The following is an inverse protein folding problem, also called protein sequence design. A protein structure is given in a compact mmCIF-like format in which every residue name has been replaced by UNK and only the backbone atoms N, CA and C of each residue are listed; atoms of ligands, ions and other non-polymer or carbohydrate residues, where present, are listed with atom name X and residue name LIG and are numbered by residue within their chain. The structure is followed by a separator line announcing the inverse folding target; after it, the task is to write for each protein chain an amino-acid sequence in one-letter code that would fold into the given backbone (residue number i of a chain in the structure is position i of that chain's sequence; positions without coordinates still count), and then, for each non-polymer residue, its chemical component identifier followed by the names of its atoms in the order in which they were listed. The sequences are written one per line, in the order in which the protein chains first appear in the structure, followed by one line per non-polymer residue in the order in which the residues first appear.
data_IF_951371566189
#
_entry.id   IF_951371566189
#
_cell.length_a   1.000
_cell.length_b   1.000
_cell.length_c   1.000
_cell.angle_alpha   90.00
_cell.angle_beta   90.00
_cell.angle_gamma   90.00
#
_symmetry.space_group_name_H-M   'P 1'
#
loop_
_entity.id
_entity.type
_entity.pdbx_description
1 polymer ?
#
# COMPACT_ATOMS: atom_id res chain seq x y z
N UNK A 1 -5.36 17.94 5.63
CA UNK A 1 -6.10 19.17 5.13
C UNK A 1 -6.84 19.02 3.99
N UNK A 2 -5.78 18.83 2.48
CA UNK A 2 -5.57 18.58 1.83
C UNK A 2 -7.49 17.16 1.30
N UNK A 3 -6.88 16.39 2.04
CA UNK A 3 -7.73 15.37 2.01
C UNK A 3 -9.05 15.62 2.40
N UNK A 4 -9.19 16.36 3.45
CA UNK A 4 -10.53 16.81 4.29
C UNK A 4 -11.36 17.53 3.29
N UNK A 5 -10.47 18.84 2.46
CA UNK A 5 -10.94 19.66 2.20
C UNK A 5 -11.49 18.88 0.27
N UNK A 6 -10.86 18.10 -0.21
CA UNK A 6 -11.16 17.59 -1.27
C UNK A 6 -11.88 15.99 -1.28
N UNK A 7 -12.55 15.53 -0.68
CA UNK A 7 -13.13 13.96 -0.32
C UNK A 7 -13.09 13.60 -1.75
N UNK A 8 -13.36 14.09 -2.73
CA UNK A 8 -13.47 13.14 -3.98
C UNK A 8 -12.21 12.95 -4.72
N UNK A 9 -11.27 13.60 -4.30
CA UNK A 9 -9.91 13.52 -5.15
C UNK A 9 -8.90 12.32 -4.25
N UNK A 10 -8.42 11.55 -5.39
CA UNK A 10 -7.73 10.54 -4.90
C UNK A 10 -6.38 10.73 -4.56
N UNK A 11 -6.17 10.40 -3.51
CA UNK A 11 -4.73 10.82 -3.08
C UNK A 11 -3.71 9.22 -2.88
N UNK A 12 -2.28 9.27 -3.50
CA UNK A 12 -1.93 8.13 -3.19
C UNK A 12 -0.31 8.30 -2.62
N UNK A 13 -0.48 7.94 -1.26
CA UNK A 13 0.98 8.18 -1.03
C UNK A 13 1.99 7.33 -1.18
N UNK A 14 2.88 7.43 -1.56
CA UNK A 14 3.81 6.94 -1.99
C UNK A 14 4.82 6.12 -1.10
N UNK A 15 5.02 4.88 -1.44
CA UNK A 15 6.01 4.37 0.04
C UNK A 15 5.21 4.08 0.91
N UNK A 16 3.67 4.00 0.99
CA UNK A 16 3.09 4.00 2.67
C UNK A 16 3.38 5.03 3.22
N UNK A 17 4.38 6.37 2.86
CA UNK A 17 4.70 7.49 3.08
C UNK A 17 6.25 7.59 3.91
N UNK A 18 6.67 6.07 3.81
CA UNK A 18 7.90 5.91 5.07
C UNK A 18 8.64 7.00 4.73
N UNK A 19 9.26 7.37 5.92
CA UNK A 19 9.46 6.64 7.32
C UNK A 19 7.94 7.13 8.25
N UNK A 20 7.05 7.97 7.70
CA UNK A 20 6.08 8.15 8.83
C UNK A 20 4.71 7.19 8.27
N UNK A 21 5.11 5.85 8.64
CA UNK A 21 3.82 4.46 8.23
C UNK A 21 3.21 5.34 9.20
N UNK A 22 2.56 5.53 10.33
CA UNK A 22 2.23 5.73 11.36
C UNK A 22 0.97 6.72 11.04
N UNK A 23 1.87 8.56 10.66
CA UNK A 23 0.51 8.77 9.58
C UNK A 23 -0.13 8.61 8.85
N UNK A 24 0.81 7.80 7.90
CA UNK A 24 -0.55 7.39 6.35
C UNK A 24 -1.46 6.57 7.12
N UNK A 25 -0.85 5.46 8.12
CA UNK A 25 -2.07 5.26 8.71
C UNK A 25 -3.35 5.75 9.09
N UNK A 26 -3.10 7.07 9.57
CA UNK A 26 -3.84 7.25 10.60
C UNK A 26 -4.87 8.52 9.34
N UNK A 27 -4.28 9.02 8.23
CA UNK A 27 -5.01 9.25 7.51
C UNK A 27 -5.72 8.49 6.53
N UNK A 28 -5.31 7.50 6.37
CA UNK A 28 -6.03 6.57 5.60
C UNK A 28 -6.99 6.20 6.64
N UNK A 29 -6.75 5.85 7.74
CA UNK A 29 -8.53 5.31 9.08
C UNK A 29 -9.32 6.69 8.67
N UNK A 30 -8.72 7.65 8.48
CA UNK A 30 -9.73 9.00 8.53
C UNK A 30 -10.79 9.05 7.44
N UNK A 31 -9.63 9.13 6.41
CA UNK A 31 -10.20 9.23 5.04
C UNK A 31 -10.06 8.37 3.91
N UNK A 32 -11.30 7.88 3.24
CA UNK A 32 -11.23 6.72 2.73
C UNK A 32 -10.40 7.16 0.72
N UNK A 33 -10.56 8.41 0.74
CA UNK A 33 -9.97 9.13 -0.49
C UNK A 33 -8.12 9.15 -0.70
N UNK A 34 -7.76 8.51 0.79
CA UNK A 34 -6.50 8.63 0.41
C UNK A 34 -5.73 6.80 0.61
N UNK A 35 -5.02 6.39 -0.23
CA UNK A 35 -4.70 5.20 -0.70
C UNK A 35 -2.80 5.22 -0.46
N UNK A 36 -1.91 4.41 -0.29
CA UNK A 36 -0.87 3.88 -0.42
C UNK A 36 -0.42 3.03 -1.55
N UNK A 37 0.82 2.93 -1.99
CA UNK A 37 1.70 2.08 -2.25
C UNK A 37 2.42 1.62 -2.00
N UNK A 38 2.76 0.34 -2.02
CA UNK A 38 4.09 -0.61 -1.64
C UNK A 38 5.37 -0.23 -3.22
N UNK A 39 5.96 0.39 -3.56
CA UNK A 39 7.02 0.89 -3.55
C UNK A 39 7.41 1.36 -3.07
N UNK A 40 9.07 1.17 -2.76
CA UNK A 40 10.06 1.43 -1.95
C UNK A 40 11.35 1.85 -2.77
N UNK A 41 12.41 2.54 -1.77
CA UNK A 41 13.37 3.14 -2.75
C UNK A 41 14.64 2.78 -2.20
N UNK A 42 14.69 1.78 -0.94
CA UNK A 42 15.90 0.80 -0.77
C UNK A 42 15.58 -1.02 -0.39
N UNK A 43 16.58 -1.15 -0.97
CA UNK A 43 16.26 -2.91 0.03
C UNK A 43 17.48 -3.94 -0.73
N UNK A 44 18.04 -4.16 -0.01
CA UNK A 44 18.35 -5.67 -0.87
C UNK A 44 17.79 -7.12 -0.95
N UNK A 45 16.43 -6.69 0.38
CA UNK A 45 15.32 -8.10 0.45
C UNK A 45 14.16 -7.25 0.22
N UNK A 46 13.38 -7.85 -0.32
CA UNK A 46 11.83 -7.06 -0.01
C UNK A 46 11.16 -6.82 1.19
N UNK A 47 11.52 -8.47 1.03
CA UNK A 47 10.88 -9.06 2.40
C UNK A 47 10.84 -8.78 3.72
N UNK A 48 12.46 -8.62 3.96
CA UNK A 48 12.46 -7.96 5.17
C UNK A 48 12.01 -6.28 5.23
N UNK A 49 12.05 -5.73 4.24
CA UNK A 49 11.42 -4.26 4.01
C UNK A 49 10.25 -4.24 4.31
N UNK A 50 9.12 -5.11 4.01
CA UNK A 50 7.53 -5.47 3.55
C UNK A 50 7.15 -5.59 5.30
N UNK A 51 8.27 -6.37 5.69
CA UNK A 51 7.99 -6.97 7.23
C UNK A 51 8.55 -5.88 7.96
N UNK A 52 8.75 -4.72 7.91
CA UNK A 52 9.52 -3.61 8.77
C UNK A 52 8.24 -2.59 8.45
N UNK A 53 7.82 -2.42 7.37
CA UNK A 53 6.64 -1.67 7.05
C UNK A 53 5.63 -1.94 7.68
N UNK A 54 5.22 -3.05 7.06
CA UNK A 54 3.64 -3.49 7.28
C UNK A 54 3.14 -4.02 8.55
N UNK A 55 4.71 -4.86 8.97
CA UNK A 55 4.36 -5.65 10.05
C UNK A 55 4.79 -5.27 11.55
N UNK A 56 5.14 -4.39 11.54
CA UNK A 56 6.57 -3.87 12.80
C UNK A 56 5.95 -2.14 12.54
N UNK A 57 6.14 -1.52 11.46
CA UNK A 57 5.86 0.04 11.82
C UNK A 57 4.33 0.57 12.11
N UNK A 58 3.42 -0.30 10.92
CA UNK A 58 1.91 -0.22 10.86
C UNK A 58 1.15 -1.08 11.84
N UNK A 59 1.78 -2.58 11.54
CA UNK A 59 0.95 -3.08 12.53
C UNK A 59 0.82 -4.46 12.34
N UNK A 60 0.78 -6.01 12.79
CA UNK A 60 0.49 -7.24 12.34
C UNK A 60 -1.42 -6.91 12.13
N UNK A 61 -1.35 -8.04 10.65
CA UNK A 61 -2.88 -8.07 10.03
C UNK A 61 -3.92 -6.65 9.57
N UNK A 62 -2.82 -5.23 10.09
CA UNK A 62 -3.69 -4.25 10.09
C UNK A 62 -3.46 -3.87 8.28
N UNK A 63 -3.04 -4.28 7.11
CA UNK A 63 -2.97 -4.09 6.14
C UNK A 63 -3.95 -4.84 5.58
N UNK A 64 -4.83 -6.20 6.19
CA UNK A 64 -5.19 -7.10 5.73
C UNK A 64 -6.75 -6.50 5.88
N UNK A 65 -6.70 -6.25 7.40
CA UNK A 65 -8.29 -5.90 8.38
C UNK A 65 -8.56 -4.42 7.92
N UNK A 66 -7.73 -4.13 8.08
CA UNK A 66 -8.00 -2.41 8.15
C UNK A 66 -7.56 -1.28 6.75
N UNK A 67 -6.53 -1.89 6.02
CA UNK A 67 -6.41 -0.87 4.70
C UNK A 67 -6.11 -2.24 3.77
N UNK A 68 -7.09 -3.01 3.60
CA UNK A 68 -7.15 -3.78 2.11
C UNK A 68 -7.38 -3.37 1.26
N UNK A 69 -8.69 -1.78 1.48
CA UNK A 69 -9.17 -1.34 -0.19
C UNK A 69 -8.15 -0.22 0.14
N UNK A 70 -7.04 0.41 0.59
CA UNK A 70 -6.25 1.48 -0.17
C UNK A 70 -4.95 1.58 0.11
N UNK A 71 -4.28 -0.03 -0.11
CA UNK A 71 -2.68 0.00 -0.46
C UNK A 71 -2.97 -0.52 -2.13
N UNK A 72 -2.14 -0.38 -2.94
CA UNK A 72 -1.63 -0.39 -4.02
C UNK A 72 -0.44 -1.12 -4.54
N UNK A 73 -0.47 -2.01 -5.29
CA UNK A 73 0.80 -2.40 -5.60
C UNK A 73 1.61 -1.43 -6.58
N UNK A 74 3.13 -1.15 -6.04
CA UNK A 74 4.08 -0.61 -6.70
C UNK A 74 5.36 -1.18 -6.48
N UNK A 75 6.28 -1.41 -7.64
CA UNK A 75 7.94 -1.35 -7.31
C UNK A 75 9.06 -0.91 -7.15
N UNK A 76 8.35 0.30 -8.04
CA UNK A 76 9.72 1.80 -8.13
C UNK A 76 10.31 0.78 -9.37
N UNK A 77 9.96 -0.07 -9.83
CA UNK A 77 10.67 -0.54 -11.33
C UNK A 77 11.59 0.73 -12.22
N UNK A 78 12.35 0.93 -12.62
CA UNK A 78 13.93 -0.49 -12.71
C UNK A 78 14.37 -0.17 -11.58
N UNK A 79 14.14 0.41 -10.68
CA UNK A 79 15.34 0.78 -9.40
C UNK A 79 15.43 -0.47 -8.73
N UNK A 80 13.83 -1.12 -8.29
CA UNK A 80 13.98 -2.21 -7.78
C UNK A 80 12.84 -3.36 -8.93
N UNK A 81 13.18 -4.79 -8.91
CA UNK A 81 13.10 -5.82 -9.69
C UNK A 81 11.29 -5.94 -8.75
N UNK A 82 10.65 -6.08 -10.33
CA UNK A 82 9.05 -6.18 -9.56
C UNK A 82 8.92 -7.16 -9.41
N UNK A 83 9.11 -8.41 -10.12
CA UNK A 83 8.84 -9.72 -9.46
C UNK A 83 9.29 -9.83 -8.05
N UNK A 84 10.72 -9.23 -7.58
CA UNK A 84 10.66 -9.86 -6.23
C UNK A 84 9.95 -8.89 -5.17
N UNK A 85 9.83 -7.63 -5.81
CA UNK A 85 8.14 -7.49 -5.13
C UNK A 85 7.18 -7.70 -4.99
N UNK A 86 6.60 -7.63 -5.34
CA UNK A 86 5.34 -9.03 -5.69
C UNK A 86 5.73 -10.34 -5.73
N UNK A 87 6.32 -11.23 -5.23
CA UNK A 87 6.79 -12.01 -4.43
C UNK A 87 6.89 -11.70 -3.05
N UNK A 88 7.45 -10.53 -2.41
CA UNK A 88 6.97 -10.90 -0.63
C UNK A 88 5.94 -10.18 -0.95
N UNK A 89 5.22 -9.90 -1.27
CA UNK A 89 3.50 -9.45 -0.67
C UNK A 89 3.05 -10.75 -0.88
N UNK A 90 3.33 -11.29 -1.94
CA UNK A 90 2.43 -12.79 -2.10
C UNK A 90 2.52 -13.67 -1.15
N UNK A 91 4.20 -13.44 -0.25
CA UNK A 91 4.29 -13.88 1.45
C UNK A 91 3.84 -13.71 2.07
N UNK A 92 3.42 -12.84 2.32
CA UNK A 92 3.28 -12.11 3.63
C UNK A 92 1.90 -13.03 3.91
N UNK A 93 0.97 -12.97 5.22
CA UNK A 93 -0.09 -13.27 5.68
C UNK A 93 -0.77 -12.54 5.88
N UNK A 94 -1.45 -13.01 4.10
CA UNK A 94 -2.78 -11.84 4.38
C UNK A 94 -3.73 -12.71 3.61
N UNK A 95 -5.11 -12.47 3.75
CA UNK A 95 -5.90 -13.10 2.83
C UNK A 95 -5.79 -12.88 1.51
N UNK A 96 -6.58 -13.95 0.58
CA UNK A 96 -5.90 -14.44 -0.72
C UNK A 96 -6.63 -12.94 -1.30
N UNK A 97 -8.03 -13.29 -0.75
CA UNK A 97 -8.75 -11.69 -1.48
C UNK A 97 -8.01 -10.58 -1.11
N UNK A 98 -7.59 -10.17 0.18
CA UNK A 98 -6.56 -8.97 0.17
C UNK A 98 -5.46 -8.70 -0.96
N UNK A 99 -4.39 -10.33 -1.02
CA UNK A 99 -3.35 -9.50 -2.36
C UNK A 99 -4.44 -9.36 -3.49
N UNK A 100 -5.44 -9.43 -4.05
CA UNK A 100 -6.23 -9.56 -4.91
C UNK A 100 -6.55 -8.39 -5.76
N UNK A 101 -7.02 -7.32 -3.86
CA UNK A 101 -7.16 -6.15 -4.08
C UNK A 101 -6.17 -5.50 -4.10
N UNK A 102 -5.12 -5.79 -4.06
CA UNK A 102 -3.57 -5.22 -3.95
C UNK A 102 -3.09 -4.70 -5.20
N UNK A 103 -3.12 -6.35 -6.01
CA UNK A 103 -2.36 -6.15 -7.05
C UNK A 103 -2.83 -6.12 -8.40
N UNK A 104 -4.07 -5.09 -7.60
CA UNK A 104 -5.07 -4.67 -9.50
C UNK A 104 -6.43 -4.09 -9.10
N UNK A 105 -7.25 -4.64 -8.25
CA UNK A 105 -8.52 -4.03 -7.74
C UNK A 105 -8.51 -2.84 -7.20
N UNK A 106 -7.31 -2.56 -6.29
CA UNK A 106 -7.59 -0.99 -6.22
C UNK A 106 -7.43 -0.05 -6.62
N UNK A 107 -6.13 -0.42 -7.29
CA UNK A 107 -5.58 0.74 -8.32
C UNK A 107 -6.41 0.75 -9.64
N UNK A 108 -7.84 -0.18 -9.87
CA UNK A 108 -8.83 -0.13 -10.97
C UNK A 108 -10.13 1.04 -10.09
N UNK A 109 -10.07 1.03 -8.80
CA UNK A 109 -11.06 1.91 -8.45
C UNK A 109 -10.50 3.20 -8.02
N UNK A 110 -9.44 3.27 -7.53
CA UNK A 110 -8.64 4.73 -7.62
C UNK A 110 -8.42 5.23 -9.46
N UNK A 111 -8.10 4.44 -9.72
CA UNK A 111 -8.37 5.50 -11.44
C UNK A 111 -9.52 5.63 -12.21
N UNK A 112 -10.76 4.61 -11.59
CA UNK A 112 -12.03 4.90 -12.28
C UNK A 112 -11.54 4.52 -13.19
N UNK A 113 -11.44 3.07 -13.57
CA UNK A 113 -11.37 2.44 -14.69
C UNK A 113 -12.66 1.48 -14.50
N UNK A 114 -13.09 1.22 -15.70
CA UNK A 114 -14.52 0.59 -15.88
C UNK A 114 -13.92 -0.94 -16.95
N UNK A 115 -13.66 -1.90 -16.11
CA UNK A 115 -13.04 -3.54 -16.56
C UNK A 115 -13.91 -4.15 -16.68
#
# INVERSE_FOLDING_TARGET
ETAYRHPKLRICLAHCGWPWVQETCMLMLKYRNVYADTAFLYFDTAPEFYHKVFEVDMGPHWIDRSFRHQIMFGSDDPRLEMRRMKKAIEAMDMRESTKDLIFGQNAIEFLGLEV
#
